data_IF_918419526655
#
_entry.id   IF_918419526655
#
_cell.length_a   1.000
_cell.length_b   1.000
_cell.length_c   1.000
_cell.angle_alpha   90.00
_cell.angle_beta   90.00
_cell.angle_gamma   90.00
#
_symmetry.space_group_name_H-M   'P 1'
#
loop_
_entity.id
_entity.type
_entity.pdbx_description
1 polymer ?
#
# COMPACT_ATOMS: atom_id res chain seq x y z
N UNK A 1 18.92 11.96 -8.43
CA UNK A 1 19.17 12.53 -7.78
C UNK A 1 18.06 13.59 -6.70
N UNK A 2 17.94 13.28 -5.45
CA UNK A 2 16.76 14.08 -5.38
C UNK A 2 16.62 15.48 -4.92
N UNK A 3 15.34 16.20 -4.77
CA UNK A 3 15.94 17.91 -4.39
C UNK A 3 16.52 18.13 -3.93
N UNK A 4 16.81 17.84 -2.29
CA UNK A 4 17.25 17.56 -1.41
C UNK A 4 19.12 17.72 -1.16
N UNK A 5 19.32 16.98 -2.27
CA UNK A 5 21.06 16.28 -2.64
C UNK A 5 20.99 17.23 -3.76
N UNK A 6 20.20 18.20 -4.68
CA UNK A 6 20.71 19.45 -5.40
C UNK A 6 20.34 21.14 -4.58
N UNK A 7 19.56 20.53 -3.67
CA UNK A 7 20.21 21.89 -2.57
C UNK A 7 18.48 22.62 -2.67
N UNK A 8 17.70 22.14 -3.51
CA UNK A 8 16.10 22.51 -3.52
C UNK A 8 15.15 21.96 -2.49
N UNK A 9 13.94 22.30 -2.32
CA UNK A 9 12.99 22.46 -1.27
C UNK A 9 12.61 20.50 -1.39
N UNK A 10 12.43 19.82 -0.64
CA UNK A 10 11.37 18.93 -0.62
C UNK A 10 10.18 18.98 -0.67
N UNK A 11 9.24 18.29 -1.96
CA UNK A 11 7.77 19.08 -1.69
C UNK A 11 7.21 17.53 -2.06
N UNK A 12 7.36 16.59 -1.63
CA UNK A 12 6.91 15.38 -1.06
C UNK A 12 6.97 15.33 0.23
N UNK A 13 5.50 15.10 -0.02
CA UNK A 13 4.29 15.28 1.89
C UNK A 13 3.98 13.27 2.10
N UNK A 14 4.32 12.97 3.20
CA UNK A 14 3.85 11.58 3.80
C UNK A 14 2.72 11.51 3.99
N UNK A 15 1.23 11.43 3.73
CA UNK A 15 0.03 11.27 4.29
C UNK A 15 -0.36 10.25 5.37
N UNK A 16 0.58 9.53 6.03
CA UNK A 16 0.47 8.69 6.74
C UNK A 16 -0.27 7.24 6.29
N UNK A 17 -0.49 7.13 4.80
CA UNK A 17 -0.72 5.91 4.49
C UNK A 17 -0.18 4.56 5.30
N UNK A 18 -1.26 3.61 5.60
CA UNK A 18 -1.30 2.29 6.11
C UNK A 18 -1.92 1.31 6.28
N UNK A 19 -1.84 0.16 6.03
CA UNK A 19 -2.62 -0.77 5.56
C UNK A 19 -2.65 -1.80 6.65
N UNK A 20 -3.46 -2.21 7.28
CA UNK A 20 -3.82 -4.02 8.20
C UNK A 20 -4.83 -4.24 7.53
N UNK A 21 -4.10 -5.75 7.05
CA UNK A 21 -4.34 -7.00 6.78
C UNK A 21 -5.55 -7.83 7.55
N UNK A 22 -6.37 -7.69 8.32
CA UNK A 22 -6.87 -8.04 9.68
C UNK A 22 -7.56 -9.45 8.94
N UNK A 23 -7.19 -10.30 9.48
CA UNK A 23 -7.44 -11.84 9.40
C UNK A 23 -8.92 -11.94 9.95
N UNK A 24 -10.03 -12.11 9.35
CA UNK A 24 -11.39 -12.25 9.84
C UNK A 24 -11.89 -13.93 10.56
N UNK A 25 -11.03 -14.72 9.86
CA UNK A 25 -11.17 -16.62 9.93
C UNK A 25 -10.29 -17.19 8.75
N UNK A 26 -10.43 -18.28 8.90
CA UNK A 26 -9.22 -18.97 8.38
C UNK A 26 -9.23 -19.07 6.86
N UNK A 27 -10.63 -18.40 6.07
CA UNK A 27 -10.79 -17.68 4.67
C UNK A 27 -10.78 -16.63 4.26
N UNK A 28 -10.95 -15.79 5.36
CA UNK A 28 -11.55 -14.15 5.07
C UNK A 28 -10.41 -13.34 5.50
N UNK A 29 -10.36 -12.29 5.02
CA UNK A 29 -9.30 -11.43 5.24
C UNK A 29 -10.06 -10.23 4.53
N UNK A 30 -10.01 -9.28 5.73
CA UNK A 30 -10.38 -7.41 5.64
C UNK A 30 -9.11 -6.54 5.49
N UNK A 31 -9.00 -6.16 4.08
CA UNK A 31 -8.21 -5.17 4.01
C UNK A 31 -8.47 -3.54 4.51
N UNK A 32 -7.61 -3.50 5.90
CA UNK A 32 -7.97 -1.80 5.84
C UNK A 32 -7.17 -1.33 6.11
N UNK A 33 -7.45 0.07 4.81
CA UNK A 33 -6.51 0.65 4.51
C UNK A 33 -6.81 2.25 5.26
N UNK A 34 -5.69 3.36 5.41
CA UNK A 34 -5.83 4.52 6.45
C UNK A 34 -4.70 5.53 6.21
N UNK A 35 -5.57 6.66 6.26
CA UNK A 35 -4.28 7.70 6.27
C UNK A 35 -4.32 8.53 7.65
N UNK A 36 -3.25 9.88 7.40
CA UNK A 36 -3.07 10.43 9.10
C UNK A 36 -4.86 11.14 8.74
N UNK A 37 -5.51 11.39 10.24
CA UNK A 37 -6.96 11.52 10.41
C UNK A 37 -7.62 10.70 10.53
N UNK A 38 -7.58 9.09 10.33
CA UNK A 38 -8.17 8.35 10.59
C UNK A 38 -9.48 7.91 8.94
N UNK A 39 -8.92 8.51 7.94
CA UNK A 39 -9.75 8.11 7.16
C UNK A 39 -9.17 7.31 6.18
N UNK A 40 -10.05 6.76 5.47
CA UNK A 40 -10.30 5.31 4.94
C UNK A 40 -9.88 5.81 3.38
N UNK A 41 -8.91 4.73 3.11
CA UNK A 41 -7.68 5.27 1.78
C UNK A 41 -7.45 3.82 1.12
N UNK A 42 -8.81 3.61 0.67
CA UNK A 42 -8.91 2.17 0.13
C UNK A 42 -8.36 2.25 -1.37
N UNK A 43 -7.35 1.16 -1.69
CA UNK A 43 -6.29 0.75 -3.05
C UNK A 43 -7.58 0.45 -3.97
N UNK A 44 -8.34 -0.39 -3.43
CA UNK A 44 -9.13 -1.69 -4.08
C UNK A 44 -10.77 -0.46 -4.03
N UNK A 45 -10.61 0.12 -3.33
CA UNK A 45 -12.15 0.23 -3.01
C UNK A 45 -12.95 0.96 -4.58
N UNK A 46 -12.55 1.59 -5.58
CA UNK A 46 -12.99 1.56 -6.90
C UNK A 46 -13.69 0.15 -7.41
N UNK A 47 -13.09 -0.58 -6.70
CA UNK A 47 -12.85 -2.22 -7.81
C UNK A 47 -13.52 -3.12 -6.99
N UNK A 48 -13.71 -2.80 -6.04
CA UNK A 48 -13.58 -4.23 -4.90
C UNK A 48 -13.93 -3.31 -3.73
N UNK A 49 -15.10 -3.43 -2.62
CA UNK A 49 -15.66 -3.12 -1.33
C UNK A 49 -14.24 -3.85 -0.43
N UNK A 50 -13.42 -2.75 0.20
CA UNK A 50 -12.77 -3.48 1.31
C UNK A 50 -13.25 -3.72 2.40
N UNK A 51 -14.35 -3.15 2.47
CA UNK A 51 -15.22 -3.40 4.19
C UNK A 51 -15.60 -5.06 4.01
N UNK A 52 -15.91 -5.39 3.59
CA UNK A 52 -16.44 -6.80 3.32
C UNK A 52 -14.69 -7.83 3.23
N UNK A 53 -15.09 -8.72 4.44
CA UNK A 53 -14.02 -9.73 4.52
C UNK A 53 -14.33 -10.97 3.11
N UNK A 54 -12.60 -10.73 2.26
CA UNK A 54 -13.13 -11.92 1.50
C UNK A 54 -11.73 -12.65 1.15
N UNK A 55 -11.82 -13.88 0.55
CA UNK A 55 -10.81 -14.50 0.75
C UNK A 55 -9.98 -14.18 -0.55
N UNK A 56 -10.46 -13.44 -1.68
CA UNK A 56 -8.87 -12.69 -2.37
C UNK A 56 -8.38 -12.14 -1.63
N UNK A 57 -8.35 -11.37 -1.01
CA UNK A 57 -8.03 -10.80 0.21
C UNK A 57 -6.46 -11.47 1.42
N UNK A 58 -7.51 -12.78 1.21
CA UNK A 58 -6.23 -13.61 1.81
C UNK A 58 -5.20 -14.03 1.27
N UNK A 59 -6.03 -14.70 -0.04
CA UNK A 59 -4.86 -14.63 -1.26
C UNK A 59 -3.48 -13.97 -1.48
N UNK A 60 -4.31 -12.29 -1.85
CA UNK A 60 -3.37 -11.63 -2.13
C UNK A 60 -2.19 -11.86 -0.88
N UNK A 61 -2.37 -11.40 0.53
CA UNK A 61 -2.00 -11.45 1.41
C UNK A 61 -0.55 -12.51 1.23
N UNK A 62 -1.26 -13.99 1.01
CA UNK A 62 -0.46 -15.14 1.78
C UNK A 62 0.57 -15.15 0.32
N UNK A 63 0.28 -14.66 -1.03
CA UNK A 63 0.89 -15.21 -1.88
C UNK A 63 1.73 -13.93 -2.38
N UNK A 64 0.87 -13.02 -2.90
CA UNK A 64 1.69 -11.74 -3.76
C UNK A 64 2.55 -10.46 -2.96
N UNK A 65 1.97 -10.56 -1.47
CA UNK A 65 2.44 -9.80 -0.71
C UNK A 65 4.26 -10.40 -0.21
N UNK A 66 4.79 -11.55 -0.30
CA UNK A 66 5.83 -12.36 0.51
C UNK A 66 6.33 -12.18 -0.85
N UNK A 67 6.14 -12.71 -2.18
CA UNK A 67 6.62 -11.99 -3.54
C UNK A 67 7.06 -10.56 -3.86
N UNK A 68 6.03 -9.56 -3.60
CA UNK A 68 6.39 -8.39 -3.48
C UNK A 68 7.45 -7.40 -2.72
N UNK A 69 7.29 -8.14 -1.45
CA UNK A 69 8.33 -8.00 -0.78
C UNK A 69 9.59 -8.73 -1.14
N UNK A 70 10.29 -9.90 -0.93
CA UNK A 70 11.39 -10.03 -1.56
C UNK A 70 11.97 -9.72 -2.93
N UNK A 71 11.03 -9.37 -3.70
CA UNK A 71 11.48 -9.43 -5.38
C UNK A 71 11.39 -7.79 -5.26
N UNK A 72 10.57 -6.92 -4.67
CA UNK A 72 10.34 -5.67 -5.48
C UNK A 72 10.60 -5.04 -3.95
N UNK A 73 9.95 -4.96 -2.66
CA UNK A 73 10.13 -3.95 -1.81
C UNK A 73 11.39 -3.62 -1.39
N UNK A 74 12.77 -5.08 -1.55
CA UNK A 74 13.76 -5.14 -1.21
C UNK A 74 14.50 -4.79 -1.69
N UNK A 75 14.52 -4.57 -3.10
CA UNK A 75 14.99 -4.16 -4.43
C UNK A 75 14.98 -2.65 -4.90
N UNK A 76 13.93 -1.82 -3.71
CA UNK A 76 13.46 -0.67 -4.06
C UNK A 76 12.72 -0.11 -5.32
N UNK A 77 11.86 -1.32 -5.43
CA UNK A 77 10.98 -1.12 -6.73
C UNK A 77 9.77 -1.33 -5.98
N UNK A 78 8.93 -1.17 -5.35
CA UNK A 78 7.96 -1.13 -4.57
C UNK A 78 7.59 0.40 -3.92
N UNK A 79 6.41 0.87 -4.52
CA UNK A 79 5.93 2.22 -4.01
C UNK A 79 4.72 2.23 -3.23
N UNK A 80 4.75 1.05 -2.87
CA UNK A 80 3.02 1.01 -1.61
C UNK A 80 1.87 0.65 -3.00
N UNK A 81 0.57 1.57 -2.89
CA UNK A 81 -0.40 1.57 -3.48
C UNK A 81 -0.08 1.91 -4.69
N UNK A 82 1.35 2.17 -5.24
CA UNK A 82 1.47 2.57 -6.43
C UNK A 82 2.01 1.24 -7.29
N UNK A 83 2.14 0.15 -6.29
CA UNK A 83 3.13 -1.23 -6.98
C UNK A 83 4.46 -0.27 -7.23
N UNK A 84 5.06 -0.82 -8.56
CA UNK A 84 6.10 -0.43 -9.45
C UNK A 84 6.37 0.65 -9.89
N UNK A 85 5.78 2.00 -9.77
CA UNK A 85 5.21 3.22 -10.51
C UNK A 85 5.92 4.58 -9.45
N UNK A 86 6.80 4.85 -9.44
CA UNK A 86 7.67 5.69 -8.53
C UNK A 86 6.71 7.42 -8.56
N UNK A 87 6.28 7.32 -7.35
CA UNK A 87 5.63 8.37 -7.15
C UNK A 87 6.39 10.12 -7.59
N UNK A 88 5.83 10.49 -8.79
CA UNK A 88 6.52 11.53 -8.65
C UNK A 88 5.80 13.05 -8.02
N UNK A 89 6.96 14.03 -7.48
CA UNK A 89 5.87 14.99 -6.84
C UNK A 89 6.91 16.26 -7.69
N UNK A 90 6.29 16.88 -8.18
CA UNK A 90 6.60 18.17 -8.77
C UNK A 90 7.05 18.95 -8.07
#
# INVERSE_FOLDING_TARGET
MGKVMRGEKPTAVYDGYTSCPLITGYSSLLLAEFKYGGEVAETFGRVIDQAEPRWAFLQLKKHVFPFAYWELFLRGRWFGTRGVIPPSFE
#
